data_IF_774507065551
#
_entry.id   IF_774507065551
#
_cell.length_a   1.000
_cell.length_b   1.000
_cell.length_c   1.000
_cell.angle_alpha   90.00
_cell.angle_beta   90.00
_cell.angle_gamma   90.00
#
_symmetry.space_group_name_H-M   'P 1'
#
loop_
_entity.id
_entity.type
_entity.pdbx_description
1 polymer ?
#
# COMPACT_ATOMS: atom_id res chain seq x y z
N UNK A 1 10.71 -28.50 2.85
CA UNK A 1 9.80 -29.20 3.04
C UNK A 1 8.49 -29.05 1.99
N UNK A 2 8.57 -29.98 0.87
CA UNK A 2 7.59 -29.09 -0.20
C UNK A 2 6.30 -29.42 0.10
N UNK A 3 5.23 -28.56 0.49
CA UNK A 3 3.95 -29.04 0.80
C UNK A 3 3.23 -28.50 -0.60
N UNK A 4 2.92 -30.03 -0.48
CA UNK A 4 1.57 -30.28 -1.80
C UNK A 4 0.31 -29.63 -1.90
N UNK A 5 0.22 -28.39 -2.79
CA UNK A 5 -1.25 -28.33 -2.18
C UNK A 5 -2.72 -29.18 -2.84
N UNK A 6 -2.94 -29.59 -1.96
CA UNK A 6 -4.59 -30.44 -2.39
C UNK A 6 -5.72 -29.18 -3.13
N UNK A 7 -5.63 -29.01 -4.70
CA UNK A 7 -7.15 -28.11 -5.03
C UNK A 7 -7.63 -28.63 -4.63
N UNK A 8 -9.03 -28.40 -3.33
CA UNK A 8 -10.13 -28.84 -3.39
C UNK A 8 -10.84 -28.05 -4.54
N UNK A 9 -11.60 -28.98 -5.15
CA UNK A 9 -12.59 -28.25 -6.12
C UNK A 9 -13.45 -27.65 -5.49
N UNK A 10 -13.87 -26.48 -5.26
CA UNK A 10 -15.12 -25.82 -4.67
C UNK A 10 -16.35 -25.67 -5.51
N UNK A 11 -17.30 -26.21 -4.80
CA UNK A 11 -18.62 -26.83 -5.30
C UNK A 11 -18.93 -25.36 -5.61
N UNK A 12 -19.79 -25.22 -6.71
CA UNK A 12 -20.12 -24.01 -7.44
C UNK A 12 -21.63 -23.90 -6.43
N UNK A 13 -21.99 -22.77 -5.97
CA UNK A 13 -23.07 -22.70 -5.10
C UNK A 13 -23.60 -21.84 -6.27
N UNK A 14 -24.70 -22.47 -6.47
CA UNK A 14 -25.66 -21.86 -7.61
C UNK A 14 -26.40 -20.16 -7.18
N UNK A 15 -26.21 -19.40 -8.16
CA UNK A 15 -25.96 -18.18 -8.28
C UNK A 15 -27.53 -17.55 -7.56
N UNK A 16 -28.26 -17.16 -6.84
CA UNK A 16 -29.42 -17.12 -6.69
C UNK A 16 -29.97 -16.56 -7.70
N UNK A 17 -31.39 -17.37 -7.57
CA UNK A 17 -32.35 -17.08 -9.49
C UNK A 17 -32.90 -15.48 -9.06
N UNK A 18 -31.99 -14.42 -9.73
CA UNK A 18 -32.25 -12.64 -10.18
C UNK A 18 -33.98 -12.81 -10.54
N UNK A 19 -35.15 -12.51 -9.69
CA UNK A 19 -36.80 -12.60 -9.92
C UNK A 19 -36.82 -11.81 -11.54
N UNK A 20 -37.49 -12.75 -11.91
CA UNK A 20 -37.78 -11.37 -13.65
C UNK A 20 -39.04 -10.28 -13.39
N UNK A 21 -38.64 -9.16 -13.37
CA UNK A 21 -39.25 -7.70 -12.97
C UNK A 21 -40.40 -8.41 -14.16
N UNK A 22 -40.65 -8.56 -15.16
CA UNK A 22 -41.72 -8.85 -16.11
C UNK A 22 -42.53 -9.49 -15.99
N UNK A 23 -41.54 -11.08 -15.01
CA UNK A 23 -42.43 -12.46 -14.81
C UNK A 23 -43.49 -11.45 -13.35
N UNK A 24 -43.51 -10.68 -13.02
CA UNK A 24 -43.83 -10.03 -11.70
C UNK A 24 -44.79 -9.17 -11.88
N UNK A 25 -44.38 -8.60 -12.51
CA UNK A 25 -46.24 -7.39 -13.80
C UNK A 25 -47.11 -8.49 -14.95
N UNK A 26 -46.11 -9.09 -15.04
CA UNK A 26 -47.49 -10.22 -16.16
C UNK A 26 -46.65 -10.20 -17.05
N UNK A 27 -45.84 -9.30 -18.02
CA UNK A 27 -45.76 -8.88 -19.10
C UNK A 27 -44.55 -8.92 -19.45
N UNK A 28 -44.85 -8.65 -21.04
CA UNK A 28 -43.41 -9.61 -22.07
C UNK A 28 -42.58 -8.19 -21.68
N UNK A 29 -41.29 -8.45 -22.17
CA UNK A 29 -39.72 -7.75 -22.12
C UNK A 29 -40.20 -6.50 -22.64
N UNK A 30 -41.03 -6.96 -24.50
CA UNK A 30 -40.82 -6.00 -25.29
C UNK A 30 -42.60 -4.77 -25.22
N UNK A 31 -43.03 -5.20 -23.74
CA UNK A 31 -44.28 -4.42 -23.16
C UNK A 31 -44.13 -2.80 -23.32
N UNK A 32 -44.85 -1.72 -24.16
CA UNK A 32 -44.83 -0.39 -24.14
C UNK A 32 -45.26 0.04 -22.82
N UNK A 33 -44.63 1.42 -22.26
CA UNK A 33 -45.24 2.13 -21.36
C UNK A 33 -46.56 2.15 -20.65
N UNK A 34 -47.48 2.05 -21.38
CA UNK A 34 -48.79 1.75 -21.33
C UNK A 34 -49.28 0.27 -20.39
N UNK A 35 -48.75 -0.21 -21.17
CA UNK A 35 -48.98 -1.83 -21.06
C UNK A 35 -48.64 -2.25 -19.56
N UNK A 36 -47.49 -1.18 -19.01
CA UNK A 36 -46.45 -1.75 -17.97
C UNK A 36 -47.25 -1.06 -16.97
N UNK A 37 -47.85 0.10 -16.90
CA UNK A 37 -48.96 1.02 -15.84
C UNK A 37 -49.94 0.11 -16.02
N UNK A 38 -50.55 -0.93 -16.92
CA UNK A 38 -51.92 -1.16 -16.80
C UNK A 38 -51.74 -2.06 -15.97
N UNK A 39 -50.69 -3.28 -16.18
CA UNK A 39 -50.61 -4.84 -15.61
C UNK A 39 -49.85 -4.14 -14.21
N UNK A 40 -49.63 -3.10 -13.92
CA UNK A 40 -49.38 -3.09 -12.48
C UNK A 40 -50.89 -2.66 -11.65
N UNK A 41 -51.63 -1.60 -12.55
CA UNK A 41 -53.06 -1.40 -11.61
C UNK A 41 -53.54 -3.08 -11.48
N UNK A 42 -53.65 -3.94 -12.23
CA UNK A 42 -54.29 -4.90 -11.98
C UNK A 42 -53.80 -5.61 -11.17
N UNK A 43 -52.22 -6.02 -10.87
CA UNK A 43 -51.55 -6.84 -9.61
C UNK A 43 -51.95 -5.97 -8.73
N UNK A 44 -51.69 -5.09 -8.33
CA UNK A 44 -51.88 -4.19 -7.21
C UNK A 44 -53.83 -4.19 -6.85
N UNK A 45 -54.83 -4.13 -7.69
CA UNK A 45 -55.65 -4.81 -7.10
C UNK A 45 -55.92 -6.03 -6.58
N UNK A 46 -55.37 -6.99 -7.55
CA UNK A 46 -54.97 -8.60 -6.69
C UNK A 46 -54.49 -8.66 -5.56
N UNK A 47 -53.26 -7.83 -5.29
CA UNK A 47 -52.30 -8.18 -3.78
C UNK A 47 -52.75 -6.43 -3.37
N UNK A 48 -53.75 -6.40 -2.44
CA UNK A 48 -53.89 -5.39 -1.95
C UNK A 48 -52.65 -5.30 -0.90
N UNK A 49 -52.02 -4.13 -0.33
CA UNK A 49 -50.87 -3.94 0.49
C UNK A 49 -51.07 -4.29 1.87
N UNK A 50 -52.84 -4.36 2.56
CA UNK A 50 -53.33 -4.38 3.76
C UNK A 50 -53.02 -6.09 4.04
N UNK A 51 -53.57 -6.83 2.60
CA UNK A 51 -53.85 -8.44 3.18
C UNK A 51 -51.91 -9.32 2.34
N UNK A 52 -51.81 -8.25 1.10
CA UNK A 52 -50.26 -9.39 0.91
C UNK A 52 -49.27 -8.31 0.78
N UNK A 53 -48.87 -7.58 1.90
CA UNK A 53 -47.68 -6.62 1.76
C UNK A 53 -46.28 -7.23 1.19
N UNK A 54 -45.61 -8.24 1.07
CA UNK A 54 -44.39 -8.67 0.70
C UNK A 54 -44.85 -8.62 -0.76
N UNK A 55 -46.16 -9.36 -1.68
CA UNK A 55 -46.29 -9.37 -2.82
C UNK A 55 -46.20 -7.90 -3.68
N UNK A 56 -46.94 -7.00 -2.67
CA UNK A 56 -47.20 -5.52 -2.78
C UNK A 56 -45.94 -5.15 -3.26
N UNK A 57 -44.89 -5.12 -2.33
CA UNK A 57 -43.54 -4.68 -2.21
C UNK A 57 -42.97 -5.54 -3.32
N UNK A 58 -42.43 -6.40 -3.95
CA UNK A 58 -42.21 -6.76 -5.32
C UNK A 58 -42.62 -6.21 -5.91
N UNK A 59 -44.04 -6.59 -6.40
CA UNK A 59 -44.92 -5.62 -7.49
C UNK A 59 -44.36 -4.06 -7.87
N UNK A 60 -44.43 -3.29 -6.57
CA UNK A 60 -44.03 -1.84 -6.63
C UNK A 60 -42.72 -1.89 -6.92
N UNK A 61 -41.84 -2.50 -6.98
CA UNK A 61 -40.32 -2.52 -7.32
C UNK A 61 -40.29 -3.02 -8.69
N UNK A 62 -40.51 -3.69 -9.16
CA UNK A 62 -40.77 -3.94 -10.61
C UNK A 62 -40.87 -2.86 -11.26
N UNK A 63 -42.81 -2.47 -10.97
CA UNK A 63 -42.70 -1.53 -11.58
C UNK A 63 -41.92 0.05 -11.46
N UNK A 64 -41.41 0.34 -10.57
CA UNK A 64 -40.59 1.52 -10.25
C UNK A 64 -39.45 1.11 -11.06
N UNK A 65 -39.00 0.10 -11.33
CA UNK A 65 -37.81 -0.11 -12.23
C UNK A 65 -38.44 -0.11 -13.51
N UNK A 66 -39.21 -0.97 -13.86
CA UNK A 66 -39.78 -0.89 -15.44
C UNK A 66 -40.62 0.22 -15.94
N UNK A 67 -40.81 1.10 -15.00
CA UNK A 67 -41.59 2.58 -15.43
C UNK A 67 -40.52 3.16 -15.87
N UNK A 68 -39.43 3.54 -15.03
CA UNK A 68 -38.29 4.30 -15.91
C UNK A 68 -37.55 3.77 -16.72
N UNK A 69 -37.50 5.04 -17.89
CA UNK A 69 -36.36 4.66 -18.95
C UNK A 69 -35.06 4.02 -18.87
N UNK A 70 -34.79 4.57 -17.83
CA UNK A 70 -32.84 4.40 -17.51
C UNK A 70 -33.10 2.86 -16.68
N UNK A 71 -34.03 2.75 -16.05
CA UNK A 71 -33.56 1.88 -14.80
C UNK A 71 -34.01 0.29 -15.58
N UNK A 72 -35.27 0.70 -16.10
CA UNK A 72 -35.35 -0.70 -17.50
C UNK A 72 -34.56 -0.80 -18.06
N UNK A 73 -33.51 -0.32 -19.09
CA UNK A 73 -32.34 -0.43 -19.75
C UNK A 73 -31.76 -1.02 -19.07
N UNK A 74 -31.05 -0.59 -17.77
CA UNK A 74 -30.11 -1.11 -17.17
C UNK A 74 -30.38 -2.28 -16.59
N UNK A 75 -31.45 -2.68 -16.12
CA UNK A 75 -31.88 -3.85 -15.66
C UNK A 75 -32.60 -4.90 -17.13
N UNK A 76 -32.55 -4.42 -18.31
CA UNK A 76 -32.35 -4.95 -19.12
C UNK A 76 -31.17 -5.69 -19.89
N UNK A 77 -29.91 -4.51 -19.75
CA UNK A 77 -28.51 -4.80 -19.92
C UNK A 77 -28.01 -6.09 -18.67
N UNK A 78 -28.58 -5.79 -18.22
CA UNK A 78 -27.84 -6.86 -16.63
C UNK A 78 -28.86 -8.40 -16.60
N UNK A 79 -29.84 -7.96 -17.21
CA UNK A 79 -30.61 -9.59 -17.22
C UNK A 79 -30.28 -10.26 -18.49
N UNK A 80 -29.47 -9.44 -19.39
CA UNK A 80 -29.49 -10.50 -21.00
C UNK A 80 -27.62 -10.34 -20.83
N UNK A 81 -27.12 -9.72 -20.44
CA UNK A 81 -25.67 -9.37 -20.48
C UNK A 81 -24.72 -10.19 -19.31
N UNK A 82 -25.57 -9.52 -17.84
CA UNK A 82 -24.93 -9.89 -17.06
C UNK A 82 -23.67 -10.65 -17.13
N UNK A 83 -23.69 -11.82 -16.83
CA UNK A 83 -23.10 -12.76 -17.00
C UNK A 83 -21.83 -12.87 -17.57
N UNK A 84 -22.00 -12.33 -18.98
CA UNK A 84 -21.03 -12.68 -20.26
C UNK A 84 -20.37 -10.80 -20.10
N UNK A 85 -20.95 -9.86 -19.52
CA UNK A 85 -20.35 -9.04 -19.09
C UNK A 85 -19.10 -8.95 -18.12
N UNK A 86 -19.79 -9.80 -16.88
CA UNK A 86 -18.73 -10.31 -15.94
C UNK A 86 -17.14 -10.88 -16.53
N UNK A 87 -17.61 -12.00 -17.55
CA UNK A 87 -16.49 -12.63 -18.05
C UNK A 87 -15.62 -11.77 -18.90
N UNK A 88 -16.31 -10.53 -19.82
CA UNK A 88 -15.69 -10.02 -20.72
C UNK A 88 -14.67 -8.99 -20.38
N UNK A 89 -15.51 -9.11 -18.67
CA UNK A 89 -14.61 -7.51 -17.84
C UNK A 89 -13.57 -8.25 -17.07
N UNK A 90 -13.70 -9.55 -16.80
CA UNK A 90 -12.44 -10.41 -16.16
C UNK A 90 -11.27 -10.50 -17.63
N UNK A 91 -12.09 -11.22 -18.59
CA UNK A 91 -10.78 -11.35 -19.70
C UNK A 91 -10.58 -9.97 -19.83
N UNK A 92 -10.52 -9.00 -20.30
CA UNK A 92 -10.32 -7.48 -20.85
C UNK A 92 -8.82 -7.04 -19.26
N UNK A 93 -9.20 -7.52 -18.19
CA UNK A 93 -8.54 -7.17 -17.39
C UNK A 93 -7.01 -8.05 -17.48
N UNK A 94 -7.51 -9.36 -17.40
CA UNK A 94 -6.58 -10.56 -17.79
C UNK A 94 -5.42 -9.75 -18.68
N UNK A 95 -6.33 -9.17 -20.31
CA UNK A 95 -5.67 -8.71 -21.61
C UNK A 95 -4.50 -7.79 -20.89
N UNK A 96 -5.34 -6.61 -19.81
CA UNK A 96 -4.35 -5.67 -19.62
C UNK A 96 -2.79 -6.31 -18.55
N UNK A 97 -2.81 -7.37 -17.95
CA UNK A 97 -2.24 -7.89 -17.21
C UNK A 97 -0.96 -8.36 -17.99
N UNK A 98 -1.19 -9.03 -19.01
CA UNK A 98 -0.50 -9.59 -20.23
C UNK A 98 0.27 -8.80 -20.71
N UNK A 99 -0.24 -7.22 -20.57
CA UNK A 99 0.34 -5.99 -21.94
C UNK A 99 -0.39 -6.44 -23.21
N UNK A 100 -1.65 -6.92 -23.12
CA UNK A 100 -2.03 -7.37 -24.48
C UNK A 100 -3.13 -6.27 -24.55
N UNK A 101 -2.46 -4.51 -24.46
CA UNK A 101 -3.30 -3.64 -24.56
C UNK A 101 -4.16 -3.67 -25.75
N UNK A 102 -3.75 -3.91 -27.26
CA UNK A 102 -4.84 -4.17 -28.34
C UNK A 102 -6.09 -4.48 -27.82
N UNK A 103 -5.65 -5.75 -27.33
CA UNK A 103 -7.17 -6.74 -27.40
C UNK A 103 -8.16 -6.10 -25.88
N UNK A 104 -7.48 -5.66 -24.92
CA UNK A 104 -8.15 -4.69 -23.47
C UNK A 104 -9.15 -4.19 -24.51
N UNK A 105 -8.20 -2.94 -24.81
CA UNK A 105 -8.96 -1.47 -25.68
C UNK A 105 -10.33 -2.00 -26.13
N UNK A 106 -10.46 -3.11 -27.13
CA UNK A 106 -11.29 -3.68 -27.82
C UNK A 106 -12.31 -4.61 -27.42
N UNK A 107 -12.12 -5.32 -26.23
CA UNK A 107 -13.21 -5.95 -25.52
C UNK A 107 -13.91 -4.53 -24.20
N UNK A 108 -12.94 -3.53 -23.96
CA UNK A 108 -13.61 -1.99 -22.82
C UNK A 108 -14.56 -1.79 -24.31
N UNK A 109 -13.90 -1.54 -24.74
CA UNK A 109 -15.08 -0.64 -26.00
C UNK A 109 -16.05 -1.64 -26.41
N UNK A 110 -15.88 -3.34 -26.52
CA UNK A 110 -16.92 -3.81 -27.10
C UNK A 110 -18.18 -4.00 -25.70
N UNK A 111 -17.46 -3.72 -24.57
CA UNK A 111 -18.13 -3.79 -23.06
C UNK A 111 -19.26 -2.40 -23.29
N UNK A 112 -18.33 -0.92 -23.12
CA UNK A 112 -18.98 0.09 -23.02
C UNK A 112 -20.69 0.08 -24.83
N UNK A 113 -20.08 -0.74 -25.10
CA UNK A 113 -21.25 -0.67 -26.26
C UNK A 113 -22.48 -1.48 -26.42
N UNK A 114 -22.71 -2.23 -25.13
CA UNK A 114 -23.66 -3.30 -24.96
C UNK A 114 -24.01 -2.07 -23.53
N UNK A 115 -22.67 -1.80 -22.47
CA UNK A 115 -23.41 -0.88 -21.52
C UNK A 115 -22.49 0.48 -21.42
N UNK A 116 -23.62 1.43 -21.69
CA UNK A 116 -22.08 2.50 -22.34
C UNK A 116 -21.68 3.07 -20.49
N UNK A 117 -22.93 3.04 -19.29
CA UNK A 117 -22.53 3.64 -18.20
C UNK A 117 -21.33 2.76 -17.03
N UNK A 118 -20.99 1.52 -18.02
CA UNK A 118 -19.94 0.59 -17.16
C UNK A 118 -18.75 1.58 -16.72
N UNK A 119 -19.11 1.77 -15.68
CA UNK A 119 -17.89 2.29 -14.93
C UNK A 119 -16.72 1.90 -15.21
N UNK A 120 -16.04 0.72 -14.65
CA UNK A 120 -15.16 -0.14 -14.54
C UNK A 120 -14.25 -0.08 -16.14
N UNK A 121 -15.62 -0.63 -17.01
CA UNK A 121 -14.47 -0.58 -18.59
C UNK A 121 -14.86 1.19 -19.04
N UNK A 122 -14.92 1.88 -18.75
CA UNK A 122 -14.63 3.44 -18.71
C UNK A 122 -13.47 3.25 -18.26
N UNK A 123 -13.24 3.04 -17.07
CA UNK A 123 -11.69 2.98 -16.16
C UNK A 123 -10.76 2.27 -16.74
N UNK A 124 -11.23 1.13 -17.25
CA UNK A 124 -9.77 0.48 -18.11
C UNK A 124 -9.76 1.14 -19.32
N UNK A 125 -10.54 1.67 -19.80
CA UNK A 125 -10.13 2.43 -21.56
C UNK A 125 -9.42 3.23 -21.09
N UNK A 126 -9.34 4.29 -20.64
CA UNK A 126 -8.90 5.21 -19.42
C UNK A 126 -7.50 5.09 -19.15
N UNK A 127 -7.03 4.10 -18.39
CA UNK A 127 -5.91 3.49 -18.03
C UNK A 127 -5.15 3.22 -19.45
N UNK A 128 -5.56 2.44 -20.22
CA UNK A 128 -5.11 2.05 -21.66
C UNK A 128 -5.00 3.64 -22.41
N UNK A 129 -5.66 4.51 -22.30
CA UNK A 129 -5.36 5.52 -22.84
C UNK A 129 -3.79 6.67 -22.02
N UNK A 130 -3.99 6.67 -20.69
CA UNK A 130 -2.62 7.03 -19.83
C UNK A 130 -1.51 6.41 -20.61
N UNK A 131 -1.86 5.01 -20.54
CA UNK A 131 -0.65 3.83 -20.96
C UNK A 131 0.37 4.33 -22.33
N UNK A 132 -0.86 4.88 -23.10
CA UNK A 132 -0.28 5.25 -24.56
C UNK A 132 -0.19 6.74 -24.98
N UNK A 133 0.37 7.39 -23.57
CA UNK A 133 0.68 8.83 -23.77
C UNK A 133 -0.64 9.75 -23.65
N UNK A 134 -1.97 9.10 -24.26
CA UNK A 134 -3.44 10.30 -25.10
C UNK A 134 -3.95 10.57 -23.93
N UNK A 135 -3.99 11.86 -23.13
CA UNK A 135 -4.20 12.31 -21.87
C UNK A 135 -5.67 12.87 -22.77
N UNK A 136 -5.63 13.03 -24.28
CA UNK A 136 -6.38 13.89 -24.27
C UNK A 136 -8.05 13.19 -24.23
N UNK A 137 -7.50 11.88 -24.46
CA UNK A 137 -8.35 10.59 -24.97
C UNK A 137 -8.81 10.04 -22.82
N UNK A 138 -7.84 10.20 -22.61
CA UNK A 138 -8.35 9.85 -21.05
C UNK A 138 -9.20 10.43 -20.47
N UNK A 139 -8.76 12.03 -20.65
CA UNK A 139 -9.62 13.37 -20.11
C UNK A 139 -11.18 13.39 -20.86
N UNK A 140 -11.30 13.04 -21.82
CA UNK A 140 -13.00 12.45 -22.43
C UNK A 140 -13.45 11.49 -21.69
N UNK A 141 -13.11 10.27 -21.30
CA UNK A 141 -13.55 8.87 -20.67
C UNK A 141 -13.76 9.54 -19.36
N UNK A 142 -12.23 10.29 -18.58
CA UNK A 142 -13.33 11.08 -17.20
C UNK A 142 -14.35 12.15 -16.80
N UNK A 143 -14.17 12.61 -17.98
CA UNK A 143 -15.68 13.72 -18.22
C UNK A 143 -16.81 13.14 -18.51
N UNK A 144 -16.39 12.06 -19.41
CA UNK A 144 -18.15 11.33 -19.82
C UNK A 144 -18.72 10.33 -18.17
N UNK A 145 -17.68 9.92 -17.34
CA UNK A 145 -18.12 9.63 -16.21
C UNK A 145 -18.77 10.89 -15.37
N UNK A 146 -17.95 12.13 -15.39
CA UNK A 146 -18.48 13.26 -14.63
C UNK A 146 -19.75 13.65 -14.82
N UNK A 147 -19.92 13.88 -16.34
CA UNK A 147 -21.48 14.19 -16.62
C UNK A 147 -22.14 13.28 -16.50
N UNK A 148 -22.38 12.19 -16.81
CA UNK A 148 -22.91 11.07 -16.55
C UNK A 148 -23.62 10.80 -15.42
N UNK A 149 -22.63 11.70 -14.22
CA UNK A 149 -23.18 11.00 -12.84
C UNK A 149 -24.61 12.12 -12.43
N UNK A 150 -25.22 11.12 -11.87
CA UNK A 150 -26.56 11.48 -11.26
C UNK A 150 -27.47 12.35 -10.11
N UNK A 151 -25.91 12.73 -9.66
CA UNK A 151 -25.94 13.05 -8.20
C UNK A 151 -24.18 14.20 -7.83
N UNK A 152 -24.81 15.17 -6.81
CA UNK A 152 -23.25 15.37 -6.44
C UNK A 152 -22.15 14.24 -6.06
N UNK A 153 -22.60 13.26 -5.35
CA UNK A 153 -21.87 12.48 -4.54
C UNK A 153 -20.96 11.52 -5.87
N UNK A 154 -22.10 11.55 -6.60
CA UNK A 154 -21.24 10.40 -8.02
C UNK A 154 -20.16 11.29 -8.64
N UNK A 155 -20.36 12.97 -9.10
CA UNK A 155 -19.55 13.40 -9.45
C UNK A 155 -18.24 13.90 -8.81
N UNK A 156 -18.46 14.13 -7.16
CA UNK A 156 -17.31 13.74 -6.49
C UNK A 156 -16.47 12.75 -6.32
N UNK A 157 -17.24 11.53 -6.47
CA UNK A 157 -16.61 10.03 -6.49
C UNK A 157 -15.96 9.86 -8.36
N UNK A 158 -16.39 10.43 -8.98
CA UNK A 158 -15.66 10.57 -10.67
C UNK A 158 -14.30 11.18 -10.23
N UNK A 159 -14.31 12.32 -9.92
CA UNK A 159 -13.34 12.98 -10.05
C UNK A 159 -12.27 12.54 -8.76
N UNK A 160 -12.48 11.98 -7.65
CA UNK A 160 -11.77 11.62 -7.08
C UNK A 160 -10.99 9.80 -7.82
N UNK A 161 -11.68 9.49 -8.67
CA UNK A 161 -11.54 8.46 -9.74
C UNK A 161 -10.44 8.64 -10.63
N UNK A 162 -10.54 9.48 -11.39
CA UNK A 162 -10.07 10.41 -12.12
C UNK A 162 -8.39 10.70 -11.72
N UNK A 163 -8.73 11.17 -9.99
CA UNK A 163 -7.35 11.81 -9.34
C UNK A 163 -6.29 10.35 -9.17
N UNK A 164 -6.94 9.23 -8.33
CA UNK A 164 -6.84 8.11 -8.35
C UNK A 164 -6.09 7.35 -9.47
N UNK A 165 -6.59 7.54 -10.49
CA UNK A 165 -6.35 6.52 -11.71
C UNK A 165 -5.07 7.95 -12.44
N UNK A 166 -4.98 8.77 -12.11
CA UNK A 166 -3.67 9.67 -12.04
C UNK A 166 -2.52 9.30 -11.90
N UNK A 167 -2.77 9.29 -10.04
CA UNK A 167 -1.51 8.66 -9.08
C UNK A 167 -1.38 7.13 -9.51
N UNK A 168 -2.23 6.43 -9.76
CA UNK A 168 -1.74 4.98 -9.80
C UNK A 168 -1.05 4.84 -11.37
N UNK A 169 -1.16 5.45 -11.90
CA UNK A 169 -0.77 5.79 -13.34
C UNK A 169 0.98 6.64 -13.67
N UNK A 170 1.37 7.12 -12.49
CA UNK A 170 3.03 7.66 -12.03
C UNK A 170 2.68 9.36 -12.78
N UNK A 171 1.04 9.75 -12.90
CA UNK A 171 0.83 11.44 -13.18
C UNK A 171 0.41 11.89 -11.87
N UNK A 172 1.53 11.80 -10.83
CA UNK A 172 0.93 12.53 -9.27
C UNK A 172 0.63 14.25 -9.46
N UNK A 173 1.19 14.88 -10.19
CA UNK A 173 1.23 16.26 -10.46
C UNK A 173 0.03 16.34 -11.18
N UNK A 174 -0.83 15.80 -11.79
CA UNK A 174 -2.25 16.07 -12.40
C UNK A 174 -2.90 15.22 -11.63
N UNK A 175 -2.92 14.33 -11.06
CA UNK A 175 -3.73 14.12 -9.75
C UNK A 175 -3.54 14.93 -8.86
N UNK A 176 -3.01 15.41 -8.17
CA UNK A 176 -2.90 17.03 -7.88
C UNK A 176 -4.39 18.07 -7.99
N UNK A 177 -4.15 18.59 -9.29
CA UNK A 177 -4.74 19.65 -9.85
C UNK A 177 -6.20 18.77 -9.37
N UNK A 178 -6.38 17.43 -9.71
CA UNK A 178 -7.79 16.91 -9.82
C UNK A 178 -8.44 17.09 -8.37
N UNK A 179 -7.58 16.76 -7.36
CA UNK A 179 -7.73 16.80 -5.84
C UNK A 179 -8.35 18.37 -5.70
N UNK A 180 -7.21 19.37 -6.00
CA UNK A 180 -7.69 20.57 -5.57
C UNK A 180 -8.67 21.53 -6.11
N UNK A 181 -9.20 20.86 -7.58
CA UNK A 181 -10.35 21.03 -8.26
C UNK A 181 -11.64 20.33 -7.16
N UNK A 182 -11.73 19.07 -6.79
CA UNK A 182 -12.77 18.52 -6.14
C UNK A 182 -12.79 19.45 -5.33
N UNK A 183 -11.58 20.12 -3.90
CA UNK A 183 -11.71 20.93 -2.89
C UNK A 183 -12.35 22.29 -3.31
N UNK A 184 -11.56 22.33 -4.39
CA UNK A 184 -12.23 23.93 -4.77
C UNK A 184 -14.35 24.10 -5.44
N UNK A 185 -14.85 22.99 -5.63
CA UNK A 185 -15.63 22.85 -6.33
C UNK A 185 -16.38 21.95 -5.09
N UNK A 186 -16.14 21.45 -4.37
CA UNK A 186 -17.21 20.26 -3.11
C UNK A 186 -16.10 20.05 -1.60
N UNK A 187 -16.43 21.62 -1.47
CA UNK A 187 -15.39 21.54 -0.44
C UNK A 187 -16.03 20.60 0.64
N UNK A 188 -17.23 21.00 0.98
CA UNK A 188 -17.74 19.91 2.19
C UNK A 188 -17.71 18.60 1.89
N UNK A 189 -16.87 17.96 1.20
CA UNK A 189 -16.29 16.43 0.51
C UNK A 189 -14.98 16.26 0.91
N UNK A 190 -14.39 17.45 0.96
CA UNK A 190 -12.36 17.31 0.72
C UNK A 190 -12.25 16.29 1.70
N UNK A 191 -12.91 16.59 2.87
CA UNK A 191 -11.99 15.40 4.04
C UNK A 191 -12.44 13.98 3.91
N UNK A 192 -13.70 13.27 3.10
CA UNK A 192 -13.74 12.00 2.33
C UNK A 192 -12.41 11.57 1.67
N UNK A 193 -11.55 12.43 1.04
CA UNK A 193 -10.76 12.51 0.01
C UNK A 193 -9.21 13.10 0.69
N UNK A 194 -9.11 13.42 1.91
CA UNK A 194 -7.85 13.65 2.62
C UNK A 194 -6.77 12.89 2.33
N UNK A 195 -7.04 11.43 2.56
CA UNK A 195 -5.95 10.19 2.49
C UNK A 195 -5.54 10.09 1.22
N UNK A 196 -5.93 10.20 -0.21
CA UNK A 196 -5.68 10.85 -1.60
C UNK A 196 -5.19 11.89 -1.35
N UNK A 197 -5.07 12.55 -0.87
CA UNK A 197 -3.96 14.16 -1.09
C UNK A 197 -2.65 13.42 -0.19
N UNK A 198 -2.71 12.61 0.88
CA UNK A 198 -1.84 12.22 1.60
C UNK A 198 -1.20 11.29 0.38
N UNK A 199 -1.31 10.49 -0.32
CA UNK A 199 -0.88 9.67 -1.02
C UNK A 199 -0.13 10.59 -2.33
N UNK A 200 -1.05 11.28 -2.95
CA UNK A 200 -0.03 12.01 -3.77
C UNK A 200 0.89 13.19 -3.34
N UNK A 201 0.84 13.70 -2.15
CA UNK A 201 1.98 14.26 -1.82
C UNK A 201 2.92 13.52 -1.47
N UNK A 202 3.14 12.13 -1.13
CA UNK A 202 3.93 11.09 -0.92
C UNK A 202 4.73 11.38 -2.35
N UNK A 203 3.94 10.77 -3.44
CA UNK A 203 4.08 10.90 -4.90
C UNK A 203 5.11 11.97 -5.59
N UNK A 204 4.57 12.87 -4.99
CA UNK A 204 5.47 14.16 -5.28
C UNK A 204 6.48 14.84 -4.52
N UNK A 205 7.24 13.61 -3.60
CA UNK A 205 8.16 13.97 -2.32
C UNK A 205 7.76 14.95 -1.90
N UNK A 206 6.43 15.49 -1.15
CA UNK A 206 6.23 16.44 -0.66
C UNK A 206 5.70 16.06 0.59
N UNK A 207 6.47 15.29 1.45
CA UNK A 207 6.16 14.92 2.76
C UNK A 207 6.20 15.68 3.93
N UNK A 208 6.52 16.89 3.90
CA UNK A 208 5.87 17.95 4.72
C UNK A 208 4.55 18.34 4.69
N UNK A 209 3.56 18.57 3.54
CA UNK A 209 2.58 18.71 3.20
C UNK A 209 1.59 17.19 3.51
N UNK A 210 2.39 16.37 2.78
CA UNK A 210 1.51 14.91 3.52
C UNK A 210 1.65 14.49 5.21
N UNK A 211 2.74 15.46 5.70
CA UNK A 211 2.69 14.87 7.28
C UNK A 211 1.34 16.16 7.72
N UNK A 212 1.04 17.59 7.34
CA UNK A 212 0.38 18.18 7.61
C UNK A 212 -1.25 16.90 7.35
N UNK A 213 -1.18 17.01 6.24
CA UNK A 213 -2.81 16.08 6.30
C UNK A 213 -2.78 15.09 6.78
N UNK A 214 -1.40 14.35 7.13
CA UNK A 214 -1.64 12.93 8.50
C UNK A 214 -2.21 13.58 9.48
N UNK A 215 -1.55 14.79 10.11
CA UNK A 215 -1.97 15.01 11.20
C UNK A 215 -3.40 15.59 11.52
N UNK A 216 -4.07 15.89 10.20
CA UNK A 216 -5.52 16.36 10.66
C UNK A 216 -6.47 15.37 10.37
N UNK A 217 -5.98 13.92 9.87
CA UNK A 217 -6.74 12.91 9.42
C UNK A 217 -7.00 11.74 11.23
N UNK A 218 -5.50 12.66 12.15
CA UNK A 218 -5.83 11.66 13.48
C UNK A 218 -6.85 11.33 13.53
N UNK A 219 -7.41 10.54 14.19
CA UNK A 219 -8.31 10.21 15.36
C UNK A 219 -8.19 10.68 16.43
N UNK A 220 -9.32 11.11 17.34
CA UNK A 220 -9.40 11.48 18.73
C UNK A 220 -9.58 10.32 19.48
N UNK A 221 -9.15 10.05 20.65
CA UNK A 221 -8.85 8.82 21.53
C UNK A 221 -10.24 8.01 21.59
N UNK A 222 -11.55 8.75 21.45
CA UNK A 222 -12.74 8.56 21.84
C UNK A 222 -13.22 8.16 20.36
N UNK A 223 -12.94 7.99 19.32
CA UNK A 223 -13.21 8.40 18.00
C UNK A 223 -12.51 7.19 17.15
N UNK A 224 -11.45 6.27 17.48
CA UNK A 224 -11.08 5.49 17.41
C UNK A 224 -11.36 4.17 17.03
N UNK A 225 -11.08 3.45 15.63
CA UNK A 225 -12.03 2.83 14.68
C UNK A 225 -10.67 1.69 14.25
N UNK A 226 -10.10 0.29 14.26
CA UNK A 226 -8.96 -0.34 13.94
C UNK A 226 -8.52 -0.24 12.72
N UNK A 227 -9.28 0.44 12.19
CA UNK A 227 -8.56 0.85 10.22
C UNK A 227 -8.00 2.20 10.70
N UNK A 228 -7.53 2.64 11.39
CA UNK A 228 -6.75 4.42 11.96
C UNK A 228 -5.93 3.50 12.13
N UNK A 229 -5.57 1.86 12.18
CA UNK A 229 -3.64 1.36 12.19
C UNK A 229 -3.61 2.35 10.66
N UNK A 230 -4.01 2.20 9.55
CA UNK A 230 -3.08 2.59 8.15
C UNK A 230 -2.67 4.01 8.32
N UNK A 231 -3.61 5.08 8.98
CA UNK A 231 -2.90 6.43 8.84
C UNK A 231 -2.22 6.27 10.13
N UNK A 232 -2.07 6.06 11.30
CA UNK A 232 -0.83 5.66 12.40
C UNK A 232 0.50 4.98 11.52
N UNK A 233 0.34 4.39 10.75
CA UNK A 233 1.32 3.96 10.16
C UNK A 233 2.03 4.75 9.03
N UNK A 234 0.87 5.56 8.48
CA UNK A 234 1.74 6.94 7.49
C UNK A 234 2.43 7.86 8.50
N UNK A 235 2.21 8.34 9.18
CA UNK A 235 2.30 8.83 10.41
C UNK A 235 3.96 8.81 11.07
N UNK A 236 3.75 7.43 11.16
CA UNK A 236 4.98 7.05 11.87
C UNK A 236 6.35 6.65 9.89
N UNK A 237 5.71 6.65 8.85
CA UNK A 237 6.78 6.41 7.92
C UNK A 237 6.83 8.06 7.30
N UNK A 238 5.87 9.19 7.39
CA UNK A 238 6.18 10.30 7.14
C UNK A 238 7.47 11.07 8.22
N UNK A 239 7.40 10.74 9.31
CA UNK A 239 8.29 10.64 10.21
C UNK A 239 9.77 10.42 10.18
N UNK A 240 9.85 9.04 10.06
CA UNK A 240 10.80 8.61 9.10
C UNK A 240 11.42 9.07 7.99
N UNK A 241 10.56 9.17 6.87
CA UNK A 241 11.21 10.05 5.58
C UNK A 241 11.96 11.36 5.70
N UNK A 242 11.05 12.01 6.57
CA UNK A 242 11.43 13.35 6.85
C UNK A 242 12.67 13.67 7.92
N UNK A 243 13.04 12.61 8.24
CA UNK A 243 13.93 12.15 9.43
C UNK A 243 13.82 12.79 11.14
N UNK A 244 12.23 13.29 10.87
CA UNK A 244 12.22 14.33 12.00
C UNK A 244 11.62 13.09 13.59
N UNK A 245 12.68 12.25 13.38
CA UNK A 245 13.10 11.67 14.44
C UNK A 245 12.67 12.08 15.96
N UNK A 246 12.82 13.79 16.50
CA UNK A 246 12.30 14.45 17.85
C UNK A 246 10.81 14.35 17.81
N UNK A 247 9.57 13.48 16.82
CA UNK A 247 8.63 13.37 16.65
C UNK A 247 8.29 11.96 17.42
N UNK A 248 9.65 10.88 17.43
CA UNK A 248 9.46 9.76 17.92
C UNK A 248 8.55 9.03 19.25
N UNK A 249 8.70 9.96 20.05
CA UNK A 249 8.29 9.53 21.63
C UNK A 249 7.00 9.67 21.38
N UNK A 250 6.30 10.79 20.90
CA UNK A 250 5.35 11.70 20.71
C UNK A 250 4.26 10.44 19.82
N UNK A 251 4.56 9.92 18.71
CA UNK A 251 3.92 9.39 18.11
C UNK A 251 4.16 7.72 18.61
N UNK A 252 5.06 7.03 19.04
CA UNK A 252 5.24 5.87 19.73
C UNK A 252 4.44 5.64 20.84
N UNK A 253 4.04 7.03 21.76
CA UNK A 253 3.45 7.07 23.15
C UNK A 253 1.71 6.83 22.55
N UNK A 254 1.63 7.82 21.62
CA UNK A 254 0.09 7.84 20.85
C UNK A 254 -0.37 6.48 20.10
N UNK A 255 0.51 5.81 19.50
CA UNK A 255 -0.30 4.56 18.47
C UNK A 255 0.05 2.92 19.22
N UNK A 256 1.13 3.37 20.32
CA UNK A 256 0.98 2.38 21.63
C UNK A 256 -0.11 2.32 22.38
N UNK A 257 -1.13 3.23 22.77
CA UNK A 257 -1.91 3.66 23.49
C UNK A 257 -3.45 3.33 22.44
N UNK A 258 -3.05 3.43 21.43
CA UNK A 258 -4.61 2.81 20.24
C UNK A 258 -3.95 1.33 20.13
N UNK A 259 -3.51 0.57 20.25
CA UNK A 259 -3.03 -0.40 19.48
C UNK A 259 -3.39 -1.38 21.31
N UNK A 260 -3.08 -0.83 22.17
CA UNK A 260 -3.91 -1.35 23.66
C UNK A 260 -5.16 -1.18 23.86
N UNK A 261 -6.13 -0.48 22.96
CA UNK A 261 -7.35 -0.32 23.20
C UNK A 261 -8.27 -1.07 21.85
N UNK A 262 -7.39 -1.84 21.11
CA UNK A 262 -7.67 -3.21 20.39
C UNK A 262 -8.25 -4.56 21.51
N UNK A 263 -9.18 -4.82 21.26
CA UNK A 263 -10.13 -5.60 22.11
C UNK A 263 -10.40 -7.11 21.46
N UNK A 264 -10.75 -6.95 20.38
CA UNK A 264 -10.88 -8.05 19.25
C UNK A 264 -10.06 -8.73 19.09
N UNK A 265 -9.94 -9.89 18.44
CA UNK A 265 -8.88 -10.46 18.43
C UNK A 265 -8.64 -10.49 16.63
N UNK A 266 -9.16 -10.31 15.47
CA UNK A 266 -9.23 -9.76 14.31
C UNK A 266 -8.70 -8.37 14.06
N UNK A 267 -9.51 -7.44 14.84
CA UNK A 267 -8.35 -6.30 14.94
C UNK A 267 -7.36 -6.42 15.37
N UNK A 268 -6.93 -7.13 16.02
CA UNK A 268 -5.14 -7.13 16.79
C UNK A 268 -4.52 -7.59 15.46
N UNK A 269 -5.23 -8.75 14.81
CA UNK A 269 -4.24 -9.49 13.50
C UNK A 269 -4.38 -8.81 12.49
N UNK A 270 -5.44 -7.62 12.48
CA UNK A 270 -4.96 -6.52 11.13
C UNK A 270 -4.15 -5.80 11.75
N UNK A 271 -3.90 -5.31 13.18
CA UNK A 271 -2.90 -4.05 13.11
C UNK A 271 -1.46 -4.79 12.98
N UNK A 272 -1.20 -6.28 13.64
CA UNK A 272 -0.11 -6.73 13.80
C UNK A 272 0.49 -7.25 12.15
N UNK A 273 -0.42 -7.26 11.51
CA UNK A 273 0.06 -7.63 9.87
C UNK A 273 0.26 -6.51 9.27
N UNK A 274 -0.33 -5.09 9.47
CA UNK A 274 0.29 -4.41 9.00
C UNK A 274 1.32 -3.79 9.56
N UNK A 275 1.89 -3.89 10.76
CA UNK A 275 3.11 -3.50 11.75
C UNK A 275 3.95 -4.40 11.09
N UNK A 276 3.90 -5.75 10.95
CA UNK A 276 4.82 -6.86 10.48
C UNK A 276 5.34 -6.43 8.89
N UNK A 277 4.20 -5.91 8.10
CA UNK A 277 4.68 -5.96 6.94
C UNK A 277 5.61 -4.70 6.73
N UNK A 278 5.38 -3.24 7.97
CA UNK A 278 6.12 -2.60 7.44
C UNK A 278 7.57 -2.60 8.29
N UNK A 279 7.24 -3.91 9.35
CA UNK A 279 8.94 -4.38 10.06
C UNK A 279 10.12 -4.91 8.84
N UNK A 280 9.07 -6.09 8.19
CA UNK A 280 9.60 -6.32 7.25
C UNK A 280 10.36 -5.98 6.07
N UNK A 281 9.70 -4.79 5.47
CA UNK A 281 10.26 -4.02 4.55
C UNK A 281 11.13 -3.41 5.11
N UNK A 282 11.42 -2.16 6.22
CA UNK A 282 12.56 -1.67 6.59
C UNK A 282 13.75 -2.45 7.12
N UNK A 283 13.23 -3.67 7.80
CA UNK A 283 14.41 -5.07 8.18
C UNK A 283 15.15 -5.89 6.94
N UNK A 284 14.06 -5.87 5.68
CA UNK A 284 14.82 -6.23 4.59
C UNK A 284 15.91 -5.27 3.60
N UNK A 285 15.91 -4.13 3.84
CA UNK A 285 16.35 -2.92 3.45
C UNK A 285 17.80 -2.59 4.55
N UNK A 286 17.86 -3.96 5.66
CA UNK A 286 19.01 -3.08 6.51
C UNK A 286 18.66 -1.97 7.33
N UNK A 287 17.43 -1.15 7.44
CA UNK A 287 17.40 -0.06 7.82
C UNK A 287 16.64 -0.79 9.65
N UNK A 288 17.43 -0.92 9.85
CA UNK A 288 17.31 -1.60 11.77
C UNK A 288 16.96 -0.80 12.20
N UNK A 289 17.44 0.91 12.67
CA UNK A 289 16.54 1.94 13.96
C UNK A 289 15.26 1.25 13.32
N UNK A 290 14.56 2.02 12.01
CA UNK A 290 12.92 1.86 11.81
C UNK A 290 12.51 0.58 11.80
N UNK A 291 12.59 -0.54 11.55
CA UNK A 291 12.17 -1.96 11.97
C UNK A 291 12.34 -2.11 13.18
N UNK A 292 13.45 -1.65 13.98
CA UNK A 292 13.13 -1.70 15.88
C UNK A 292 12.05 -1.07 16.10
N UNK A 293 11.73 0.27 15.41
CA UNK A 293 10.60 1.34 15.93
C UNK A 293 9.15 0.36 15.76
N UNK A 294 8.85 -0.01 14.47
CA UNK A 294 7.88 -1.28 14.63
C UNK A 294 7.54 -2.25 15.13
N UNK A 295 8.87 -3.35 15.49
CA UNK A 295 8.96 -4.39 16.17
C UNK A 295 8.48 -3.98 18.02
N UNK A 296 9.27 -2.53 18.31
CA UNK A 296 8.32 -2.17 19.49
C UNK A 296 6.96 -1.47 19.72
N UNK A 297 6.22 -1.21 18.58
CA UNK A 297 4.86 -1.07 18.34
C UNK A 297 3.99 -2.86 18.48
N UNK A 298 4.50 -3.68 17.68
CA UNK A 298 4.23 -4.61 18.04
C UNK A 298 4.36 -5.56 19.55
N UNK A 299 5.94 -5.39 20.02
CA UNK A 299 5.26 -5.92 21.00
C UNK A 299 4.60 -5.07 22.09
N UNK A 300 4.33 -3.91 22.29
CA UNK A 300 3.29 -3.65 22.65
C UNK A 300 1.70 -3.58 22.44
N UNK A 301 1.20 -4.44 21.30
CA UNK A 301 0.60 -4.84 21.06
C UNK A 301 -0.02 -6.53 21.74
N UNK A 302 1.28 -7.13 21.09
CA UNK A 302 1.45 -8.91 21.83
C UNK A 302 2.60 -8.86 22.87
N UNK A 303 3.16 -8.83 23.96
CA UNK A 303 4.32 -8.68 24.39
C UNK A 303 4.61 -9.96 24.85
N UNK A 304 3.66 -11.28 24.83
CA UNK A 304 3.76 -12.73 25.12
C UNK A 304 4.21 -13.63 23.53
N UNK A 305 3.55 -12.82 22.66
CA UNK A 305 4.50 -13.67 21.30
C UNK A 305 5.80 -14.02 21.01
N UNK A 306 6.15 -15.34 20.99
CA UNK A 306 7.62 -15.38 21.21
C UNK A 306 8.00 -15.06 19.81
N UNK A 307 7.91 -15.06 18.46
CA UNK A 307 8.37 -14.55 17.49
C UNK A 307 8.53 -12.49 17.99
N UNK A 308 7.75 -11.92 18.69
CA UNK A 308 7.88 -10.51 18.76
C UNK A 308 8.97 -10.71 19.83
N UNK A 309 9.25 -11.47 20.94
CA UNK A 309 10.35 -10.90 21.80
C UNK A 309 11.70 -11.39 21.38
N UNK A 310 11.35 -12.71 20.17
CA UNK A 310 12.92 -13.16 19.43
C UNK A 310 12.72 -12.04 18.75
N UNK A 311 12.14 -11.61 17.83
CA UNK A 311 13.06 -10.65 16.78
C UNK A 311 13.06 -8.87 17.09
N UNK A 312 12.47 -8.83 18.17
CA UNK A 312 12.49 -7.40 18.84
C UNK A 312 14.17 -7.61 19.40
N UNK A 313 14.83 -8.59 20.02
CA UNK A 313 15.96 -8.90 20.60
C UNK A 313 16.94 -8.51 19.61
N UNK A 314 16.90 -9.26 18.23
CA UNK A 314 17.91 -9.37 17.45
C UNK A 314 17.70 -8.01 16.86
N UNK A 315 16.31 -7.34 16.62
CA UNK A 315 16.90 -5.81 15.93
C UNK A 315 17.03 -4.53 16.96
N UNK A 316 17.20 -5.16 18.15
CA UNK A 316 17.73 -4.00 19.25
C UNK A 316 19.38 -4.37 19.07
N UNK A 317 20.11 -5.33 18.87
CA UNK A 317 20.75 -5.55 18.76
C UNK A 317 21.37 -5.13 17.30
N UNK A 318 20.94 -5.22 15.92
CA UNK A 318 21.15 -5.08 14.91
C UNK A 318 21.63 -3.23 14.64
N UNK A 319 20.41 -2.79 15.60
CA UNK A 319 20.03 -1.25 15.37
C UNK A 319 21.73 -0.77 16.27
N UNK A 320 21.62 -1.27 17.27
CA UNK A 320 23.13 -0.44 17.70
C UNK A 320 24.19 -0.77 17.69
N UNK A 321 24.53 -1.97 16.88
CA UNK A 321 25.60 -1.89 15.66
C UNK A 321 25.38 -1.11 14.68
N UNK A 322 24.70 -0.87 13.97
CA UNK A 322 23.98 0.39 12.77
C UNK A 322 24.51 1.56 13.59
N UNK A 323 24.48 1.82 14.24
CA UNK A 323 24.71 3.11 15.38
C UNK A 323 25.57 3.31 15.52
N UNK A 324 26.61 2.23 15.93
CA UNK A 324 27.62 2.20 16.16
C UNK A 324 29.17 2.33 15.22
N UNK A 325 28.39 1.34 13.92
CA UNK A 325 28.89 2.06 12.97
C UNK A 325 28.82 3.11 12.00
N UNK A 326 27.53 3.76 11.94
CA UNK A 326 27.49 5.25 12.18
C UNK A 326 28.12 6.28 12.73
N UNK A 327 28.91 5.82 14.03
CA UNK A 327 29.71 6.71 14.64
C UNK A 327 31.43 6.86 14.19
N UNK A 328 31.43 5.57 14.19
CA UNK A 328 32.57 5.04 13.37
C UNK A 328 33.10 5.63 11.75
N UNK A 329 31.83 5.71 11.11
CA UNK A 329 32.49 6.52 9.77
C UNK A 329 32.81 8.30 9.54
N UNK A 330 32.07 8.53 11.25
CA UNK A 330 32.79 10.16 11.48
C UNK A 330 33.82 10.16 12.19
N UNK A 331 34.52 8.92 12.82
CA UNK A 331 35.93 9.03 13.56
C UNK A 331 37.54 9.18 12.72
N UNK A 332 37.37 10.63 13.07
CA UNK A 332 38.55 10.69 11.88
C UNK A 332 40.20 10.34 12.48
N UNK A 333 39.92 9.62 13.25
CA UNK A 333 41.02 8.91 13.98
C UNK A 333 40.98 7.29 13.81
N UNK A 334 40.03 7.05 13.14
CA UNK A 334 39.96 5.37 12.73
C UNK A 334 40.28 5.33 11.67
N UNK A 335 41.31 4.22 11.71
CA UNK A 335 41.97 4.01 10.10
C UNK A 335 40.87 3.61 9.31
N UNK A 336 40.35 4.14 8.07
CA UNK A 336 39.59 4.54 7.01
C UNK A 336 39.24 2.37 6.87
N UNK A 337 39.99 1.50 6.53
CA UNK A 337 39.53 0.77 6.14
C UNK A 337 39.28 -0.28 7.53
N UNK A 338 39.49 0.01 8.67
CA UNK A 338 38.69 -0.79 9.75
C UNK A 338 37.45 -0.74 9.89
N UNK A 339 37.00 1.09 9.05
CA UNK A 339 35.46 0.95 9.54
C UNK A 339 34.60 0.57 8.13
N UNK A 340 35.53 0.43 7.04
CA UNK A 340 35.27 0.03 5.62
C UNK A 340 35.02 -1.56 5.67
N UNK A 341 35.92 -2.18 6.36
CA UNK A 341 35.71 -3.95 6.54
C UNK A 341 34.59 -3.75 7.57
N UNK A 342 34.45 -3.34 8.69
CA UNK A 342 33.56 -3.66 9.48
C UNK A 342 31.68 -3.65 8.45
N UNK A 343 31.81 -2.38 7.72
CA UNK A 343 30.45 -1.80 6.73
C UNK A 343 30.19 -2.91 5.81
N UNK A 344 31.51 -3.85 4.76
CA UNK A 344 31.60 -4.75 4.62
C UNK A 344 30.92 -5.93 5.00
N UNK A 345 31.62 -6.50 5.98
CA UNK A 345 30.92 -7.70 6.31
C UNK A 345 29.58 -7.60 7.00
N UNK A 346 28.89 -6.34 7.66
CA UNK A 346 28.06 -5.91 8.01
C UNK A 346 26.77 -6.12 6.76
N UNK A 347 26.95 -5.58 5.56
CA UNK A 347 25.67 -5.41 4.52
C UNK A 347 26.18 -6.99 4.03
N UNK A 348 27.16 -7.52 3.94
CA UNK A 348 27.26 -8.89 3.23
C UNK A 348 26.05 -9.62 4.00
N UNK A 349 26.21 -9.71 5.25
CA UNK A 349 25.01 -10.32 6.29
C UNK A 349 23.68 -10.67 5.83
N UNK A 350 23.45 -9.27 5.16
CA UNK A 350 21.79 -9.13 4.62
C UNK A 350 21.78 -9.30 3.01
N UNK A 351 22.90 -8.77 2.37
CA UNK A 351 22.69 -8.42 0.77
C UNK A 351 23.64 -9.48 0.65
N UNK A 352 23.51 -10.47 -0.20
CA UNK A 352 24.03 -11.49 -1.79
C UNK A 352 24.79 -10.43 -2.37
N UNK A 353 24.01 -9.59 -2.96
CA UNK A 353 24.58 -8.41 -3.83
C UNK A 353 25.11 -7.18 -3.87
N UNK A 354 25.45 -6.61 -2.15
CA UNK A 354 25.95 -5.92 -1.90
C UNK A 354 27.06 -5.08 -2.96
N UNK A 355 26.74 -4.18 -3.75
CA UNK A 355 27.49 -2.82 -4.26
C UNK A 355 27.77 -2.58 -3.50
N UNK A 356 29.38 -2.42 -2.97
CA UNK A 356 30.11 -1.24 -2.32
C UNK A 356 30.55 -0.21 -3.70
N UNK A 357 30.24 1.06 -3.53
CA UNK A 357 30.59 2.17 -4.24
C UNK A 357 31.81 2.04 -4.23
N UNK A 358 33.22 2.07 -4.83
CA UNK A 358 34.85 2.32 -4.57
C UNK A 358 34.38 3.71 -3.65
N UNK A 359 34.07 3.76 -2.58
CA UNK A 359 34.72 4.69 -1.13
C UNK A 359 35.61 4.79 -1.58
N UNK A 360 36.85 4.43 -1.81
CA UNK A 360 38.06 4.30 -2.10
C UNK A 360 38.75 4.06 -3.04
N UNK A 361 39.50 4.71 -3.99
CA UNK A 361 39.92 4.80 -5.33
C UNK A 361 41.09 3.48 -4.92
N UNK A 362 41.54 2.29 -6.02
CA UNK A 362 41.57 1.19 -6.57
C UNK A 362 43.43 1.46 -5.88
N UNK A 363 43.67 2.60 -6.45
CA UNK A 363 45.24 3.14 -5.65
C UNK A 363 45.27 3.91 -4.19
N UNK A 364 44.04 4.02 -3.50
CA UNK A 364 44.57 4.54 -2.37
C UNK A 364 43.93 3.16 -1.50
N UNK A 365 43.39 2.60 -1.89
CA UNK A 365 43.23 0.88 -1.58
C UNK A 365 44.37 0.07 -1.51
N UNK A 366 44.98 -0.10 -2.45
CA UNK A 366 46.07 -0.40 -2.42
C UNK A 366 47.15 0.24 -1.38
N UNK A 367 47.57 1.27 -1.26
CA UNK A 367 48.52 1.63 -0.47
C UNK A 367 48.17 1.25 0.82
N UNK A 368 46.62 2.19 1.40
CA UNK A 368 46.62 1.46 2.66
C UNK A 368 46.56 0.07 3.15
N UNK A 369 46.61 -1.11 2.19
CA UNK A 369 46.54 -2.11 2.16
C UNK A 369 48.18 -2.21 2.72
N UNK A 370 49.09 -1.72 2.74
CA UNK A 370 50.53 -1.67 2.98
C UNK A 370 50.73 -1.07 4.08
N UNK A 371 49.23 -0.54 5.05
CA UNK A 371 49.82 0.20 6.40
C UNK A 371 49.42 -0.83 7.26
N UNK A 372 50.21 -1.86 7.60
CA UNK A 372 49.59 -3.34 8.72
C UNK A 372 49.85 -2.46 9.89
N UNK A 373 50.47 -1.69 10.35
CA UNK A 373 50.64 -1.16 11.71
C UNK A 373 49.58 -0.21 11.98
N UNK A 374 49.20 0.73 11.20
CA UNK A 374 47.48 1.85 11.26
C UNK A 374 46.34 0.70 11.10
N UNK A 375 46.82 -0.33 10.23
CA UNK A 375 45.27 -1.27 10.23
C UNK A 375 44.78 -1.61 11.79
N UNK A 376 46.27 -2.56 12.32
CA UNK A 376 45.91 -3.20 13.74
C UNK A 376 45.70 -2.15 14.57
N UNK A 377 46.31 -0.75 14.92
CA UNK A 377 46.20 0.36 15.47
C UNK A 377 44.57 0.31 15.62
N UNK A 378 44.13 0.48 14.37
CA UNK A 378 42.40 0.95 14.07
C UNK A 378 41.82 -0.54 14.72
N UNK A 379 42.38 -1.77 14.51
CA UNK A 379 41.60 -2.86 15.32
C UNK A 379 41.39 -2.85 16.62
N UNK A 380 42.42 -2.32 17.04
CA UNK A 380 42.45 -2.34 18.65
C UNK A 380 41.58 -0.94 18.99
N UNK A 381 41.50 0.47 18.58
CA UNK A 381 40.75 1.49 18.80
C UNK A 381 39.21 0.63 18.68
N UNK A 382 38.79 0.58 17.18
CA UNK A 382 37.66 -0.47 17.35
C UNK A 382 37.02 -1.62 18.56
N UNK A 383 37.87 -2.39 19.28
CA UNK A 383 37.74 -3.05 20.23
C UNK A 383 37.65 -2.33 21.53
N UNK A 384 38.29 -1.08 21.45
CA UNK A 384 38.18 -0.25 22.82
C UNK A 384 36.87 0.85 22.60
N UNK A 385 36.86 1.52 21.72
CA UNK A 385 35.87 2.63 21.36
C UNK A 385 34.16 1.99 20.63
N UNK A 386 34.03 0.88 19.48
CA UNK A 386 33.33 0.11 19.05
C UNK A 386 33.16 -1.00 19.71
N UNK A 387 32.83 -1.40 20.31
CA UNK A 387 32.83 -3.24 21.00
C UNK A 387 31.65 -3.55 20.52
N UNK A 388 30.62 -3.15 20.05
CA UNK A 388 29.54 -3.99 19.44
C UNK A 388 29.67 -4.64 18.25
N UNK A 389 30.21 -3.20 17.16
CA UNK A 389 30.91 -3.63 15.99
C UNK A 389 32.26 -5.59 16.04
N UNK A 390 32.76 -4.42 16.98
CA UNK A 390 34.25 -5.52 17.43
C UNK A 390 33.48 -6.83 17.91
N UNK A 391 32.86 -6.96 18.48
CA UNK A 391 31.84 -8.10 19.65
C UNK A 391 31.09 -9.38 18.14
N UNK A 392 30.46 -8.77 16.81
CA UNK A 392 30.25 -9.14 15.90
C UNK A 392 30.87 -10.07 15.75
N UNK A 393 31.81 -9.35 14.92
CA UNK A 393 32.81 -9.96 13.99
C UNK A 393 34.54 -10.35 14.36
N UNK A 394 33.98 -11.14 15.92
CA UNK A 394 35.20 -10.92 17.02
C UNK A 394 36.50 -11.80 16.36
N UNK A 395 35.55 -13.13 16.05
CA UNK A 395 36.48 -13.76 15.07
C UNK A 395 37.61 -13.91 13.37
N UNK A 396 36.52 -12.63 13.44
CA UNK A 396 36.76 -12.29 11.78
C UNK A 396 38.45 -10.74 12.11
N UNK A 397 37.84 -10.13 13.14
CA UNK A 397 38.78 -9.13 13.88
C UNK A 397 40.21 -10.07 14.47
N UNK A 398 39.89 -10.79 15.20
CA UNK A 398 41.43 -11.19 15.82
C UNK A 398 41.90 -12.35 14.63
N UNK A 399 41.89 -12.65 13.56
CA UNK A 399 42.67 -13.55 12.35
C UNK A 399 43.00 -12.31 11.44
N UNK A 400 42.63 -10.98 10.91
CA UNK A 400 42.88 -9.73 10.46
C UNK A 400 44.00 -9.07 11.45
N UNK A 401 43.74 -9.09 13.05
CA UNK A 401 44.90 -8.74 13.49
C UNK A 401 46.17 -9.67 13.29
N UNK A 402 45.71 -10.35 14.00
CA UNK A 402 47.41 -11.66 13.41
C UNK A 402 47.69 -11.26 12.56
N UNK A 403 47.27 -11.44 11.05
CA UNK A 403 47.99 -11.54 9.60
C UNK A 403 48.38 -10.44 9.74
N UNK A 404 48.34 -9.36 10.28
CA UNK A 404 48.81 -7.60 9.95
C UNK A 404 49.18 -7.19 11.10
N UNK A 405 49.67 -8.53 11.91
CA UNK A 405 50.61 -7.72 13.25
C UNK A 405 52.21 -9.58 13.34
N UNK A 406 51.79 -10.27 11.92
CA UNK A 406 52.65 -11.59 12.10
C UNK A 406 53.78 -10.54 11.43
N UNK A 407 54.20 -9.76 10.86
CA UNK A 407 55.46 -9.43 10.32
C UNK A 407 56.58 -8.09 11.03
N UNK A 408 55.67 -7.35 12.08
CA UNK A 408 55.85 -6.54 12.23
C UNK A 408 56.73 -6.99 13.52
N UNK A 409 57.91 -6.07 13.85
CA UNK A 409 59.00 -6.08 14.55
C UNK A 409 58.72 -6.00 16.39
N UNK A 410 59.73 -6.22 17.02
CA UNK A 410 58.91 -6.24 18.58
C UNK A 410 58.86 -4.39 19.11
N UNK A 411 59.30 -3.39 18.23
CA UNK A 411 59.29 -2.16 18.90
C UNK A 411 57.72 -1.47 18.11
N UNK A 412 57.53 -1.95 16.76
CA UNK A 412 56.20 -1.50 15.96
C UNK A 412 55.04 -2.04 16.69
N UNK A 413 55.26 -3.81 17.49
CA UNK A 413 54.04 -4.24 18.28
C UNK A 413 53.88 -3.04 19.60
N UNK A 414 54.74 -2.24 20.23
CA UNK A 414 54.96 -1.40 21.24
C UNK A 414 54.47 -0.13 21.38
N UNK A 415 54.25 0.32 19.56
CA UNK A 415 53.78 1.46 19.52
C UNK A 415 52.44 1.33 18.95
N UNK A 416 51.59 0.17 18.68
CA UNK A 416 50.35 -0.15 18.73
C UNK A 416 49.60 -0.11 19.98
N UNK A 417 49.20 1.37 20.06
CA UNK A 417 48.72 1.83 21.46
C UNK A 417 46.96 1.85 21.32
#
# INVERSE_FOLDING_TARGET
>A
MIVETTKKKRKRQGKPKVENLYKILGVRSNSKPEKIKQAYIQQVKQYPPEQFPEEFQRIRRAYETLRDPLKREEYDLMRKYGGSLEKMMEEAVECMEQENWDQAEKMFSNILKIAPKAVGARIGLAQIQLNNNDLDAFDKQMEILFEEADSVENKVKSLAIKAKVLNDMDFPEKALDVLILLGERYPDHLDEYRFMFIQVYQALGRGEDALKMIELELPALETQEPDHIFIFIEWVNAMIELGKWQLADKIQKRVRKFLKSLKDEDDKLMAASALISEYEGYYGVGAFREAKFYMDLLYALDPKHPLVRHNRSEVQELARVQKEMGRMAKDDELFPLVSIQAMEWFVEEFSDNAIFPDMISPEILQEFNFMDEEYAAGIKRLKKKYPLTYRRYQEEWEELYEEKTSGLNREARRRLK
#
